data_IF_310699089725
#
_entry.id   IF_310699089725
#
_cell.length_a   1.000
_cell.length_b   1.000
_cell.length_c   1.000
_cell.angle_alpha   90.00
_cell.angle_beta   90.00
_cell.angle_gamma   90.00
#
_symmetry.space_group_name_H-M   'P 1'
#
loop_
_entity.id
_entity.type
_entity.pdbx_description
1 polymer ?
#
# COMPACT_ATOMS: atom_id res chain seq x y z
N UNK A 1 2.83 15.61 -13.82
CA UNK A 1 2.86 14.80 -14.86
C UNK A 1 2.07 13.11 -14.61
N UNK A 2 2.57 12.51 -13.41
CA UNK A 2 2.27 11.40 -13.01
C UNK A 2 0.86 11.07 -12.52
N UNK A 3 0.23 12.09 -12.16
CA UNK A 3 -1.28 11.70 -11.39
C UNK A 3 -1.78 10.33 -12.13
N UNK A 4 -2.09 10.54 -13.43
CA UNK A 4 -2.54 9.36 -14.02
C UNK A 4 -2.18 7.84 -13.67
N UNK A 5 -0.83 7.96 -13.38
CA UNK A 5 0.29 6.59 -12.77
C UNK A 5 -0.80 5.73 -11.64
N UNK A 6 -0.60 7.17 -10.59
CA UNK A 6 -1.36 7.08 -9.30
C UNK A 6 -2.72 6.43 -9.40
N UNK A 7 -3.49 7.23 -10.15
CA UNK A 7 -4.94 6.75 -9.83
C UNK A 7 -4.87 5.65 -11.01
N UNK A 8 -4.49 5.37 -12.27
CA UNK A 8 -4.32 3.78 -12.51
C UNK A 8 -3.82 2.97 -11.60
N UNK A 9 -2.43 3.23 -11.02
CA UNK A 9 -2.07 2.28 -10.20
C UNK A 9 -3.06 1.85 -8.94
N UNK A 10 -3.97 3.13 -8.54
CA UNK A 10 -4.74 2.77 -7.27
C UNK A 10 -6.05 1.96 -7.71
N UNK A 11 -6.67 2.23 -9.04
CA UNK A 11 -8.00 1.66 -9.81
C UNK A 11 -7.57 -0.02 -10.01
N UNK A 12 -6.24 -0.39 -10.39
CA UNK A 12 -5.52 -1.83 -11.12
C UNK A 12 -5.94 -2.40 -9.17
N UNK A 13 -4.91 -1.97 -8.41
CA UNK A 13 -4.88 -2.19 -6.90
C UNK A 13 -6.07 -2.35 -6.19
N UNK A 14 -7.33 -1.64 -6.36
CA UNK A 14 -8.42 -1.67 -5.98
C UNK A 14 -9.07 -2.99 -6.58
N UNK A 15 -9.34 -3.17 -7.49
CA UNK A 15 -9.46 -4.13 -8.88
C UNK A 15 -9.64 -5.26 -8.72
N UNK A 16 -7.98 -6.01 -8.60
CA UNK A 16 -7.29 -6.49 -7.56
C UNK A 16 -7.61 -6.99 -5.99
N UNK A 17 -8.10 -6.35 -5.44
CA UNK A 17 -8.53 -6.52 -3.96
C UNK A 17 -9.86 -6.83 -3.80
N UNK A 18 -10.38 -6.32 -5.42
CA UNK A 18 -12.25 -6.67 -5.25
C UNK A 18 -12.23 -8.43 -6.10
N UNK A 19 -10.98 -8.64 -6.91
CA UNK A 19 -11.42 -10.54 -7.55
C UNK A 19 -12.33 -11.01 -6.62
N UNK A 20 -12.15 -11.34 -5.21
CA UNK A 20 -13.05 -12.30 -4.70
C UNK A 20 -14.21 -12.16 -4.75
N UNK A 21 -14.48 -10.66 -4.85
CA UNK A 21 -16.58 -10.54 -4.85
C UNK A 21 -16.68 -10.69 -6.34
N UNK A 22 -15.50 -10.32 -7.19
CA UNK A 22 -16.31 -10.47 -8.59
C UNK A 22 -16.33 -11.90 -9.33
N UNK A 23 -15.33 -12.82 -8.64
CA UNK A 23 -15.30 -14.55 -8.75
C UNK A 23 -16.11 -15.41 -7.40
N UNK A 24 -16.87 -14.20 -6.73
CA UNK A 24 -17.42 -15.40 -6.00
C UNK A 24 -17.40 -17.05 -5.10
N UNK A 25 -16.16 -17.58 -5.77
CA UNK A 25 -15.44 -18.49 -5.56
C UNK A 25 -14.75 -18.83 -4.41
N UNK A 26 -14.07 -17.15 -4.34
CA UNK A 26 -12.86 -17.54 -3.77
C UNK A 26 -13.19 -17.03 -2.42
N UNK A 27 -12.38 -18.04 -1.51
CA UNK A 27 -12.40 -17.39 0.01
C UNK A 27 -12.14 -15.64 0.68
N UNK A 28 -12.84 -15.04 1.01
CA UNK A 28 -12.52 -13.37 0.87
C UNK A 28 -11.68 -13.16 2.18
N UNK A 29 -11.65 -13.52 3.55
CA UNK A 29 -10.83 -14.04 4.95
C UNK A 29 -9.60 -13.98 4.00
N UNK A 30 -9.27 -15.68 3.21
CA UNK A 30 -8.17 -15.97 3.09
C UNK A 30 -7.40 -15.28 2.07
N UNK A 31 -8.21 -14.83 1.23
CA UNK A 31 -7.53 -13.58 0.63
C UNK A 31 -6.88 -12.72 0.63
N UNK A 32 -7.56 -11.96 1.69
CA UNK A 32 -7.18 -10.45 2.19
C UNK A 32 -6.13 -10.65 2.72
N UNK A 33 -6.46 -12.07 4.10
CA UNK A 33 -5.16 -12.15 4.70
C UNK A 33 -3.63 -12.59 3.82
N UNK A 34 -3.90 -12.96 2.64
CA UNK A 34 -2.67 -13.36 2.26
C UNK A 34 -1.98 -12.12 1.16
N UNK A 35 -3.12 -11.74 0.48
CA UNK A 35 -2.63 -10.76 -0.86
C UNK A 35 -2.63 -9.21 -0.44
N UNK A 36 -3.56 -9.15 0.13
CA UNK A 36 -3.41 -7.20 0.88
C UNK A 36 -2.07 -6.70 0.65
N UNK A 37 -0.98 -7.33 1.77
CA UNK A 37 -0.03 -7.10 1.46
C UNK A 37 0.62 -6.68 0.28
N UNK A 38 0.91 -8.13 -0.71
CA UNK A 38 1.21 -8.50 -1.87
C UNK A 38 0.64 -7.13 -3.31
N UNK A 39 -0.63 -7.08 -2.53
CA UNK A 39 -1.50 -5.97 -3.85
C UNK A 39 -1.04 -4.51 -3.36
N UNK A 40 -0.56 -4.18 -2.20
CA UNK A 40 -0.36 -2.34 -1.46
C UNK A 40 0.85 -2.69 -2.32
N UNK A 41 2.07 -3.04 -1.41
CA UNK A 41 3.44 -3.18 -1.99
C UNK A 41 3.64 -2.93 -3.52
N UNK A 42 3.05 -3.82 -4.63
CA UNK A 42 3.04 -4.15 -5.58
C UNK A 42 2.72 -2.73 -5.86
N UNK A 43 1.67 -1.66 -6.08
CA UNK A 43 1.66 -0.56 -6.47
C UNK A 43 2.58 0.30 -6.13
N UNK A 44 2.83 0.33 -4.50
CA UNK A 44 3.74 1.18 -4.05
C UNK A 44 5.30 1.28 -4.82
N UNK A 45 5.74 0.10 -5.19
CA UNK A 45 6.80 -0.55 -6.08
C UNK A 45 7.16 -0.04 -7.31
N UNK A 46 5.74 -0.42 -8.16
CA UNK A 46 5.63 -0.07 -9.49
C UNK A 46 5.70 1.17 -9.75
N UNK A 47 4.64 2.25 -8.55
CA UNK A 47 5.26 3.66 -8.80
C UNK A 47 6.42 4.07 -8.43
N UNK A 48 7.10 3.46 -7.44
CA UNK A 48 8.20 3.99 -7.43
C UNK A 48 9.41 3.57 -8.62
N UNK A 49 9.26 2.92 -9.45
CA UNK A 49 10.52 2.37 -9.89
C UNK A 49 9.73 3.00 -11.16
N UNK A 50 8.46 3.67 -11.79
CA UNK A 50 7.94 4.62 -12.61
C UNK A 50 8.66 6.08 -12.39
N UNK A 51 8.67 6.39 -11.23
CA UNK A 51 9.54 7.56 -10.63
C UNK A 51 10.62 7.57 -10.93
N UNK A 52 11.51 6.22 -10.70
CA UNK A 52 13.05 6.50 -10.96
C UNK A 52 13.03 5.75 -12.54
N UNK A 53 12.43 5.78 -13.46
CA UNK A 53 12.76 5.70 -14.62
C UNK A 53 13.28 4.03 -14.56
N UNK A 54 13.25 3.15 -13.66
CA UNK A 54 13.97 1.97 -13.21
C UNK A 54 13.52 0.55 -14.30
N UNK A 55 12.52 0.72 -15.04
CA UNK A 55 12.42 -0.27 -15.87
C UNK A 55 13.57 -0.82 -16.53
N UNK A 56 14.22 -1.25 -16.27
CA UNK A 56 15.57 -2.38 -16.64
C UNK A 56 14.99 -3.32 -16.48
N UNK A 57 15.39 -4.37 -17.80
CA UNK A 57 15.40 -5.99 -18.06
C UNK A 57 16.09 -6.43 -16.66
N UNK A 58 16.89 -6.06 -16.18
CA UNK A 58 17.33 -6.79 -14.62
C UNK A 58 16.99 -6.12 -13.37
N UNK A 59 16.47 -4.98 -13.46
CA UNK A 59 15.32 -4.64 -12.16
C UNK A 59 14.40 -5.27 -12.58
N UNK A 60 13.12 -5.13 -12.98
CA UNK A 60 11.82 -6.00 -13.16
C UNK A 60 12.43 -7.33 -12.61
N UNK A 61 13.25 -8.11 -13.60
CA UNK A 61 13.77 -9.54 -12.58
C UNK A 61 13.67 -9.50 -11.08
N UNK A 62 14.85 -8.53 -11.00
CA UNK A 62 15.27 -8.48 -9.41
C UNK A 62 13.79 -8.62 -8.44
N UNK A 63 13.44 -7.76 -8.88
CA UNK A 63 11.63 -7.36 -8.40
C UNK A 63 10.53 -8.47 -8.78
N UNK A 64 10.62 -8.73 -9.44
CA UNK A 64 9.07 -9.90 -10.35
C UNK A 64 9.67 -10.52 -9.93
N UNK A 65 10.76 -11.55 -9.99
CA UNK A 65 11.10 -13.00 -9.35
C UNK A 65 10.58 -13.11 -8.26
N UNK A 66 11.68 -12.46 -6.50
CA UNK A 66 11.23 -12.50 -5.51
C UNK A 66 9.60 -12.41 -5.47
N UNK A 67 8.79 -11.13 -5.60
CA UNK A 67 7.77 -11.38 -5.54
C UNK A 67 6.38 -12.30 -6.10
N UNK A 68 6.97 -12.86 -6.92
CA UNK A 68 6.49 -13.69 -7.82
C UNK A 68 6.76 -15.02 -6.46
N UNK A 69 7.72 -15.92 -6.17
CA UNK A 69 8.02 -16.68 -5.29
C UNK A 69 7.22 -16.19 -4.21
N UNK A 70 6.91 -15.10 -3.40
CA UNK A 70 6.25 -14.73 -2.28
C UNK A 70 4.58 -15.29 -2.36
N UNK A 71 4.66 -14.57 -3.62
CA UNK A 71 2.77 -14.97 -4.06
C UNK A 71 2.58 -16.49 -4.50
N UNK A 72 3.38 -16.70 -4.91
CA UNK A 72 3.60 -18.33 -4.61
C UNK A 72 3.39 -19.27 -4.04
N UNK A 73 4.40 -18.67 -3.22
CA UNK A 73 4.50 -19.48 -1.29
C UNK A 73 3.34 -19.26 -0.42
N UNK A 74 3.28 -17.78 -0.31
CA UNK A 74 1.78 -17.86 0.27
C UNK A 74 0.17 -18.57 0.04
N UNK A 75 -0.12 -18.51 -1.69
CA UNK A 75 -0.92 -18.85 -1.91
C UNK A 75 -0.98 -20.48 -1.79
N UNK A 76 0.06 -21.20 -1.76
CA UNK A 76 0.50 -23.05 -1.13
C UNK A 76 0.02 -22.86 0.36
N UNK A 77 0.12 -22.13 1.02
CA UNK A 77 0.29 -22.36 2.22
C UNK A 77 -1.42 -23.19 2.86
N UNK A 78 -1.22 -23.99 3.67
CA UNK A 78 -2.53 -24.84 4.01
C UNK A 78 -3.31 -23.80 4.41
N UNK A 79 -4.49 -24.10 4.52
CA UNK A 79 -5.83 -23.45 5.11
C UNK A 79 -6.21 -23.66 6.16
N UNK A 80 -5.47 -24.02 6.99
CA UNK A 80 -5.43 -24.74 8.42
C UNK A 80 -4.75 -23.97 9.02
N UNK A 81 -5.37 -22.78 10.23
CA UNK A 81 -4.31 -21.58 10.17
C UNK A 81 -3.21 -22.73 11.57
N UNK A 82 -1.67 -22.26 11.70
CA UNK A 82 -1.26 -22.94 12.73
C UNK A 82 -0.11 -21.49 13.05
N UNK A 83 0.33 -21.52 13.53
CA UNK A 83 1.72 -20.70 14.40
C UNK A 83 2.58 -20.33 13.59
N UNK A 84 3.09 -20.99 12.51
CA UNK A 84 4.07 -21.24 11.43
C UNK A 84 3.17 -20.06 10.20
N UNK A 85 1.79 -20.50 9.86
CA UNK A 85 1.28 -19.73 8.56
C UNK A 85 1.34 -18.08 9.41
N UNK A 86 0.64 -17.90 10.48
CA UNK A 86 0.71 -16.47 11.09
C UNK A 86 2.06 -15.77 11.09
N UNK A 87 2.96 -16.61 11.45
CA UNK A 87 4.39 -15.77 11.51
C UNK A 87 5.00 -16.12 9.99
N UNK A 88 4.60 -16.56 8.83
CA UNK A 88 4.81 -16.21 7.41
C UNK A 88 3.98 -15.16 7.20
N UNK A 89 2.30 -15.11 7.22
CA UNK A 89 1.92 -13.72 7.55
C UNK A 89 2.41 -11.99 7.48
N UNK A 90 2.96 -12.37 8.98
CA UNK A 90 3.81 -11.42 9.47
C UNK A 90 4.82 -11.02 8.82
N UNK A 91 5.18 -12.00 8.44
CA UNK A 91 6.73 -11.48 7.61
C UNK A 91 7.00 -11.23 6.34
N UNK A 92 5.62 -11.65 5.70
CA UNK A 92 5.36 -10.60 4.07
C UNK A 92 6.07 -9.56 4.38
N UNK A 93 4.77 -9.15 4.62
CA UNK A 93 4.82 -7.64 4.74
C UNK A 93 6.09 -6.81 4.64
N UNK A 94 7.04 -7.34 5.77
CA UNK A 94 8.49 -6.89 6.09
C UNK A 94 9.52 -7.26 5.10
N UNK A 95 9.01 -8.50 4.64
CA UNK A 95 10.22 -8.81 3.28
C UNK A 95 9.77 -7.97 2.00
N UNK A 96 8.20 -7.92 1.73
CA UNK A 96 8.03 -6.50 0.82
C UNK A 96 8.49 -5.36 0.73
N UNK A 97 8.51 -4.70 2.06
CA UNK A 97 8.90 -3.42 2.65
C UNK A 97 10.46 -3.56 2.26
N UNK A 98 11.37 -4.77 2.72
CA UNK A 98 13.05 -4.50 1.96
C UNK A 98 12.83 -4.58 0.74
N UNK A 99 12.24 -5.34 0.08
CA UNK A 99 11.74 -5.11 -1.38
C UNK A 99 11.73 -3.68 -1.83
N UNK A 100 11.10 -3.05 -1.05
CA UNK A 100 10.23 -1.66 -1.70
C UNK A 100 11.42 -0.77 -1.27
N UNK A 101 12.37 -1.20 0.01
CA UNK A 101 13.69 -0.17 -0.46
C UNK A 101 14.95 -0.52 -1.45
N UNK A 102 15.24 -1.69 -1.91
CA UNK A 102 15.53 -1.92 -3.01
C UNK A 102 15.12 -1.33 -4.34
N UNK A 103 14.25 -1.32 -4.28
CA UNK A 103 13.48 -0.12 -5.35
C UNK A 103 13.48 0.98 -5.70
N UNK A 104 13.19 1.41 -4.58
CA UNK A 104 13.67 2.95 -3.65
C UNK A 104 15.21 3.34 -3.94
N UNK A 105 15.67 2.60 -3.84
CA UNK A 105 17.30 2.92 -3.95
C UNK A 105 17.91 2.86 -5.47
N UNK A 106 16.95 2.30 -5.81
CA UNK A 106 17.39 1.95 -7.34
C UNK A 106 18.24 1.01 -7.86
N UNK A 107 17.84 -0.17 -6.58
CA UNK A 107 18.94 -1.37 -6.50
C UNK A 107 20.40 -1.27 -6.32
N UNK A 108 20.81 0.09 -5.70
CA UNK A 108 21.94 0.21 -5.24
C UNK A 108 22.21 -0.26 -3.70
N UNK A 109 22.08 -1.03 -3.25
CA UNK A 109 22.12 -1.15 -1.60
C UNK A 109 23.34 -0.63 -1.05
N UNK A 110 24.69 -1.05 -1.38
CA UNK A 110 25.93 -0.26 -1.02
C UNK A 110 25.55 1.00 -0.82
N UNK A 111 25.12 2.13 -1.32
CA UNK A 111 24.85 3.08 -1.10
C UNK A 111 24.42 3.57 0.34
N UNK A 112 25.35 4.01 1.20
CA UNK A 112 24.68 4.52 2.63
C UNK A 112 24.06 5.45 2.68
N UNK A 113 24.09 6.81 1.70
CA UNK A 113 23.05 7.92 1.70
C UNK A 113 21.86 7.16 1.45
N UNK A 114 21.74 6.53 -0.10
CA UNK A 114 20.65 6.18 -0.24
C UNK A 114 19.55 5.16 0.87
N UNK A 115 20.50 4.78 1.30
CA UNK A 115 19.52 4.12 2.59
C UNK A 115 19.28 4.36 3.50
N UNK A 116 19.84 5.36 4.04
CA UNK A 116 19.56 6.54 5.23
C UNK A 116 18.14 7.39 4.44
N UNK A 117 18.75 7.64 3.12
CA UNK A 117 17.51 8.30 2.67
C UNK A 117 16.32 7.83 2.67
N UNK A 118 16.13 6.55 2.77
CA UNK A 118 14.80 5.54 2.64
C UNK A 118 14.70 5.53 3.54
N UNK A 119 15.22 5.12 4.68
CA UNK A 119 14.67 5.36 6.06
C UNK A 119 13.97 6.55 6.62
N UNK A 120 14.61 7.85 6.59
CA UNK A 120 14.18 8.94 6.51
C UNK A 120 12.93 9.34 5.34
N UNK A 121 12.53 8.16 4.15
CA UNK A 121 11.11 8.95 3.40
C UNK A 121 9.94 7.31 3.98
N UNK A 122 10.29 6.45 4.59
CA UNK A 122 9.40 5.90 5.31
C UNK A 122 8.99 6.04 6.33
N UNK A 123 9.84 7.44 7.08
CA UNK A 123 8.85 8.65 8.11
C UNK A 123 8.02 9.25 7.86
N UNK A 124 8.55 10.01 6.29
CA UNK A 124 7.46 10.66 5.63
C UNK A 124 6.22 10.13 5.02
N UNK A 125 6.20 8.42 4.54
CA UNK A 125 5.37 7.91 3.82
C UNK A 125 4.12 7.74 5.00
N UNK A 126 4.55 7.25 6.19
CA UNK A 126 4.23 6.53 7.32
C UNK A 126 2.98 7.38 7.74
N UNK A 127 3.85 8.74 7.85
CA UNK A 127 2.70 9.83 8.38
C UNK A 127 1.92 10.60 7.87
N UNK A 128 2.22 10.72 6.41
CA UNK A 128 1.90 11.01 5.38
C UNK A 128 0.25 10.09 4.81
N UNK A 129 0.62 8.75 4.89
CA UNK A 129 -0.10 7.68 4.55
C UNK A 129 -1.24 7.77 5.98
N UNK A 130 -0.92 7.97 7.24
CA UNK A 130 -1.70 8.10 7.99
C UNK A 130 -2.52 9.36 8.46
N UNK A 131 -2.24 10.82 7.87
CA UNK A 131 -2.94 11.46 7.27
C UNK A 131 -4.03 11.13 6.68
N UNK A 132 -3.93 11.12 5.74
CA UNK A 132 -4.87 10.52 4.81
C UNK A 132 -6.02 9.68 5.00
N UNK A 133 -5.62 8.29 5.61
CA UNK A 133 -6.33 7.59 6.18
C UNK A 133 -7.11 7.92 7.28
N UNK A 134 -6.71 8.82 8.54
CA UNK A 134 -7.21 9.12 9.32
C UNK A 134 -8.62 10.53 8.45
N UNK A 135 -8.62 11.15 7.78
CA UNK A 135 -8.82 12.07 7.10
C UNK A 135 -10.34 11.54 6.11
N UNK A 136 -9.93 10.40 5.85
CA UNK A 136 -10.46 9.01 4.70
C UNK A 136 -11.82 8.32 5.87
N UNK A 137 -11.17 8.35 7.14
CA UNK A 137 -12.25 7.62 8.03
C UNK A 137 -12.87 8.27 8.73
N UNK A 138 -12.50 9.61 8.80
CA UNK A 138 -13.38 11.13 9.55
C UNK A 138 -14.42 11.27 8.47
N UNK A 139 -14.16 11.04 7.19
CA UNK A 139 -15.45 11.83 5.85
C UNK A 139 -16.08 10.19 5.70
N UNK A 140 -15.99 8.92 5.81
CA UNK A 140 -16.48 8.42 6.07
C UNK A 140 -17.31 8.05 7.11
N UNK A 141 -17.38 8.05 8.37
CA UNK A 141 -18.06 8.16 9.63
C UNK A 141 -18.72 9.42 9.42
N UNK A 142 -18.49 10.49 8.75
CA UNK A 142 -19.40 11.65 8.39
C UNK A 142 -20.60 11.35 7.63
N UNK A 143 -20.00 10.68 6.41
CA UNK A 143 -20.88 10.55 5.31
C UNK A 143 -22.31 9.22 5.56
N UNK A 144 -21.41 8.27 6.63
CA UNK A 144 -22.55 7.21 7.08
C UNK A 144 -23.53 7.74 7.89
N UNK A 145 -22.88 8.92 8.71
CA UNK A 145 -23.91 9.27 9.75
C UNK A 145 -25.02 10.53 8.89
N UNK A 146 -24.36 10.75 8.02
CA UNK A 146 -25.59 11.87 7.40
C UNK A 146 -26.55 11.59 6.90
N UNK A 147 -26.23 9.90 6.30
CA UNK A 147 -27.13 9.29 5.16
C UNK A 147 -28.23 8.18 6.24
N UNK A 148 -27.49 7.88 7.07
CA UNK A 148 -28.18 7.26 8.57
C UNK A 148 -29.39 8.37 9.36
N UNK A 149 -28.80 9.13 9.07
CA UNK A 149 -30.15 10.56 9.92
C UNK A 149 -31.35 10.79 9.16
N UNK A 150 -31.23 10.55 7.50
CA UNK A 150 -32.21 10.71 6.43
C UNK A 150 -32.78 9.12 6.41
N UNK A 151 -32.47 8.07 6.89
CA UNK A 151 -32.97 6.64 6.87
C UNK A 151 -32.47 5.93 5.64
N UNK A 152 -31.10 6.52 5.15
CA UNK A 152 -30.60 5.80 4.39
C UNK A 152 -29.47 5.00 4.42
N UNK A 153 -29.91 3.54 4.61
CA UNK A 153 -28.41 2.40 4.55
C UNK A 153 -27.88 2.40 3.73
N UNK A 154 -26.51 3.29 3.64
CA UNK A 154 -25.56 2.56 2.64
C UNK A 154 -24.08 2.45 3.33
N UNK A 155 -23.76 1.33 4.42
CA UNK A 155 -22.56 1.82 5.28
C UNK A 155 -21.94 0.52 4.72
N UNK A 156 -23.17 -1.08 4.39
CA UNK A 156 -22.63 -1.50 3.43
C UNK A 156 -21.44 -1.39 2.20
N UNK A 157 -22.13 -0.54 1.23
CA UNK A 157 -22.03 0.01 -0.09
C UNK A 157 -20.40 0.80 0.48
N UNK A 158 -21.30 1.84 1.05
CA UNK A 158 -19.48 3.06 1.21
C UNK A 158 -18.73 2.16 2.02
N UNK A 159 -18.59 1.21 2.97
CA UNK A 159 -17.21 0.41 3.56
C UNK A 159 -16.36 -0.32 2.36
N UNK A 160 -17.28 -0.89 1.41
CA UNK A 160 -16.65 -1.80 0.97
C UNK A 160 -16.42 -1.47 -0.54
N UNK A 161 -17.28 -0.31 -0.80
CA UNK A 161 -16.08 0.35 -2.51
C UNK A 161 -15.33 1.22 -1.87
N UNK A 162 -15.81 2.22 -1.06
CA UNK A 162 -15.17 3.67 -1.24
C UNK A 162 -13.79 3.72 0.12
N UNK A 163 -14.33 3.13 1.03
CA UNK A 163 -13.29 3.29 2.11
C UNK A 163 -12.41 2.53 1.85
N UNK A 164 -12.69 1.10 1.23
CA UNK A 164 -11.87 0.43 0.64
C UNK A 164 -10.64 0.63 -0.65
N UNK A 165 -11.23 1.64 -1.66
CA UNK A 165 -10.77 2.33 -2.69
C UNK A 165 -9.74 3.47 -1.95
N UNK A 166 -10.46 3.92 -0.86
CA UNK A 166 -9.36 5.54 -0.25
C UNK A 166 -8.10 4.63 0.44
N UNK A 167 -8.23 3.44 1.11
CA UNK A 167 -7.02 2.73 1.83
C UNK A 167 -6.50 2.12 0.34
N UNK A 168 -6.13 1.53 -0.57
CA UNK A 168 -5.84 1.55 -1.11
C UNK A 168 -4.45 2.44 -1.97
N UNK A 169 -5.87 3.69 -2.27
CA UNK A 169 -5.18 4.83 -2.46
C UNK A 169 -4.22 5.47 -1.43
N UNK A 170 -4.30 5.41 -0.62
CA UNK A 170 -4.08 6.15 0.53
C UNK A 170 -2.06 6.20 0.42
N UNK A 171 -1.27 5.14 0.45
CA UNK A 171 0.11 4.58 0.06
C UNK A 171 0.46 5.65 -0.95
N UNK A 172 -0.32 5.57 -2.07
CA UNK A 172 0.66 5.96 -3.63
C UNK A 172 -0.17 6.99 -3.58
N UNK A 173 -1.04 7.89 -3.15
CA UNK A 173 -0.88 9.38 -3.03
C UNK A 173 -0.36 9.85 -2.01
N UNK A 174 0.39 9.21 -1.31
CA UNK A 174 1.34 9.94 -0.54
C UNK A 174 2.75 9.74 -0.89
N UNK A 175 2.80 8.77 -1.72
CA UNK A 175 3.79 8.46 -2.51
C UNK A 175 4.15 9.72 -3.39
N UNK A 176 3.32 9.94 -4.09
CA UNK A 176 3.02 11.22 -4.83
C UNK A 176 3.30 12.47 -4.51
N UNK A 177 2.36 12.76 -3.56
CA UNK A 177 2.57 14.07 -2.98
C UNK A 177 4.19 14.34 -2.17
N UNK A 178 4.89 13.12 -1.54
CA UNK A 178 6.05 13.41 -0.90
C UNK A 178 6.98 13.78 -2.52
N UNK A 179 7.01 13.17 -3.28
CA UNK A 179 7.26 13.39 -4.52
C UNK A 179 7.28 14.40 -5.00
N UNK A 180 6.08 15.08 -4.84
CA UNK A 180 6.05 16.72 -5.11
C UNK A 180 6.39 17.84 -4.54
N UNK A 181 6.83 17.57 -3.27
CA UNK A 181 6.57 18.57 -2.26
C UNK A 181 7.82 17.96 -1.34
N UNK A 182 9.08 17.69 -1.45
CA UNK A 182 10.10 17.33 -0.51
C UNK A 182 10.26 18.15 0.73
N UNK A 183 9.71 19.39 0.58
CA UNK A 183 9.62 20.45 2.06
C UNK A 183 8.35 20.12 3.08
N UNK A 184 7.40 19.34 2.23
CA UNK A 184 6.07 19.36 3.18
C UNK A 184 5.92 18.47 4.70
N UNK A 185 6.84 17.48 4.27
CA UNK A 185 6.81 16.37 5.88
C UNK A 185 8.17 17.04 6.29
N UNK A 186 9.39 17.73 5.98
CA UNK A 186 10.21 18.62 6.89
C UNK A 186 9.35 19.71 7.51
N UNK A 187 8.23 20.19 7.62
CA UNK A 187 7.60 20.80 8.18
C UNK A 187 6.70 20.25 9.17
N UNK A 188 5.78 18.99 9.22
CA UNK A 188 4.51 18.63 9.40
C UNK A 188 5.31 17.38 10.82
N UNK A 189 6.67 17.11 10.24
CA UNK A 189 7.40 16.30 11.05
C UNK A 189 7.37 16.96 12.61
N UNK A 190 8.03 17.94 12.52
CA UNK A 190 8.60 19.10 13.95
C UNK A 190 7.49 19.20 14.66
N UNK A 191 6.00 19.41 13.96
CA UNK A 191 5.11 19.91 14.63
C UNK A 191 4.61 18.85 15.40
N UNK A 192 4.44 17.51 14.51
CA UNK A 192 4.10 16.21 15.32
C UNK A 192 4.95 16.00 16.88
N UNK A 193 6.52 15.66 16.69
CA UNK A 193 7.29 15.59 17.58
C UNK A 193 6.88 16.64 18.68
N UNK A 194 6.68 17.83 18.49
CA UNK A 194 6.04 19.00 19.81
C UNK A 194 4.79 18.84 20.12
N UNK A 195 3.99 17.91 19.56
CA UNK A 195 2.58 17.66 19.97
C UNK A 195 2.39 16.54 21.24
N UNK A 196 3.75 15.55 20.96
CA UNK A 196 3.42 14.48 21.99
C UNK A 196 4.96 14.51 22.31
#
# INVERSE_FOLDING_TARGET
>A
KDVWVVVFLALVSWVLLKLPAIWGQINEELFYQRGLAIIVFNGIILFTMWQNRDFNKKNILTYGLPLAFVALFISLLPKSGGDSIVLALIHTPLFLWCLFGLAYMGFDYKNMHKRMAFIRFNGELLIMTGLILIAGAMLTGITIGLFSAISMDIEHFYVEYIATLIGMAAPLVSLYLIGLNPTLTRKIAPVIARTF
#
